data_IF_346385213571
#
_entry.id   IF_346385213571
#
_cell.length_a   1.000
_cell.length_b   1.000
_cell.length_c   1.000
_cell.angle_alpha   90.00
_cell.angle_beta   90.00
_cell.angle_gamma   90.00
#
_symmetry.space_group_name_H-M   'P 1'
#
loop_
_entity.id
_entity.type
_entity.pdbx_description
1 polymer ?
#
# COMPACT_ATOMS: atom_id res chain seq x y z
N UNK A 1 -7.64 -5.36 71.91
CA UNK A 1 -7.21 -4.36 71.11
C UNK A 1 -7.44 -5.15 70.14
N UNK A 2 -8.56 -5.08 68.73
CA UNK A 2 -8.68 -3.44 68.22
C UNK A 2 -7.94 -2.90 67.57
N UNK A 3 -8.68 -3.39 65.93
CA UNK A 3 -9.77 -3.10 65.18
C UNK A 3 -10.00 -3.82 64.33
N UNK A 4 -11.47 -4.19 64.28
CA UNK A 4 -11.84 -4.94 62.70
C UNK A 4 -12.96 -3.16 61.66
N UNK A 5 -12.11 -3.24 60.99
CA UNK A 5 -12.65 -2.99 59.12
C UNK A 5 -12.15 -3.18 58.05
N UNK A 6 -12.73 -3.73 57.36
CA UNK A 6 -14.37 -4.01 56.65
C UNK A 6 -14.33 -2.53 56.05
N UNK A 7 -13.96 -2.77 54.70
CA UNK A 7 -14.79 -2.40 53.56
C UNK A 7 -14.47 -3.33 52.11
N UNK A 8 -15.91 -3.73 52.49
CA UNK A 8 -16.30 -4.28 51.15
C UNK A 8 -16.69 -3.39 50.06
N UNK A 9 -16.27 -3.16 48.93
CA UNK A 9 -15.90 -2.82 47.36
C UNK A 9 -17.25 -3.43 46.34
N UNK A 10 -18.18 -3.27 46.98
CA UNK A 10 -19.06 -3.81 45.78
C UNK A 10 -19.29 -3.35 44.73
N UNK A 11 -17.87 -3.47 43.59
CA UNK A 11 -18.91 -2.93 42.50
C UNK A 11 -19.78 -4.41 41.67
N UNK A 12 -20.45 -3.72 41.58
CA UNK A 12 -22.25 -4.45 40.41
C UNK A 12 -21.74 -3.13 39.68
N UNK A 13 -21.73 -3.85 38.78
CA UNK A 13 -21.85 -3.57 36.92
C UNK A 13 -22.13 -4.30 36.00
N UNK A 14 -23.59 -4.49 35.89
CA UNK A 14 -23.89 -5.61 34.95
C UNK A 14 -24.02 -4.53 33.61
N UNK A 15 -23.24 -5.85 32.39
CA UNK A 15 -23.58 -5.91 30.79
C UNK A 15 -22.68 -6.65 30.74
N UNK A 16 -23.59 -7.80 30.04
CA UNK A 16 -24.58 -7.71 28.64
C UNK A 16 -23.60 -8.85 27.52
N UNK A 17 -24.41 -9.62 27.28
CA UNK A 17 -23.64 -10.39 26.10
C UNK A 17 -22.58 -9.39 24.98
N UNK A 18 -22.27 -9.90 24.01
CA UNK A 18 -22.00 -10.56 22.98
C UNK A 18 -21.07 -10.80 22.36
N UNK A 19 -21.23 -12.57 21.71
CA UNK A 19 -20.52 -13.26 20.84
C UNK A 19 -20.67 -11.93 19.39
N UNK A 20 -19.77 -11.43 18.81
CA UNK A 20 -20.19 -10.71 17.38
C UNK A 20 -19.77 -12.10 17.08
N UNK A 21 -21.06 -12.75 15.83
CA UNK A 21 -20.26 -13.22 14.60
C UNK A 21 -20.07 -12.37 13.46
N UNK A 22 -18.83 -12.67 13.08
CA UNK A 22 -18.12 -11.51 12.10
C UNK A 22 -19.01 -12.00 10.50
N UNK A 23 -19.82 -11.52 10.45
CA UNK A 23 -20.98 -11.42 9.09
C UNK A 23 -20.18 -10.40 8.11
N UNK A 24 -19.65 -10.72 6.89
CA UNK A 24 -19.13 -10.65 5.92
C UNK A 24 -19.71 -10.27 4.81
N UNK A 25 -19.77 -8.83 5.45
CA UNK A 25 -20.27 -8.15 4.35
C UNK A 25 -19.97 -6.69 4.02
N UNK A 26 -18.88 -5.74 3.23
CA UNK A 26 -18.83 -4.50 2.76
C UNK A 26 -18.14 -3.50 3.45
N UNK A 27 -16.84 -3.08 3.06
CA UNK A 27 -16.29 -2.13 3.29
C UNK A 27 -16.88 -0.54 3.36
N UNK A 28 -16.39 -0.03 3.92
CA UNK A 28 -14.76 0.77 4.50
C UNK A 28 -14.76 1.41 6.07
N UNK A 29 -14.01 1.83 6.82
CA UNK A 29 -12.65 2.16 6.52
C UNK A 29 -11.88 2.27 7.89
N UNK A 30 -10.91 1.45 8.10
CA UNK A 30 -9.84 2.02 9.32
C UNK A 30 -8.84 2.81 8.63
N UNK A 31 -8.00 3.37 8.89
CA UNK A 31 -6.97 4.16 8.38
C UNK A 31 -5.90 3.03 7.80
N UNK A 32 -5.18 3.08 6.48
CA UNK A 32 -4.63 2.09 5.89
C UNK A 32 -3.38 1.86 6.84
N UNK A 33 -3.29 0.66 7.02
CA UNK A 33 -1.70 0.20 8.26
C UNK A 33 -0.67 0.90 7.61
N UNK A 34 -0.33 1.90 7.60
CA UNK A 34 1.02 2.67 7.10
C UNK A 34 1.64 2.18 7.49
N UNK A 35 2.00 1.79 9.07
CA UNK A 35 3.36 1.78 9.72
C UNK A 35 4.10 0.54 9.56
N UNK A 36 3.73 -0.35 8.46
CA UNK A 36 4.07 -1.48 7.66
C UNK A 36 5.31 -1.04 6.53
N UNK A 37 4.88 0.26 6.33
CA UNK A 37 5.70 0.97 4.73
C UNK A 37 6.30 2.17 5.15
N UNK A 38 5.78 2.99 6.24
CA UNK A 38 6.45 4.22 6.53
C UNK A 38 8.20 3.86 6.75
N UNK A 39 8.57 3.10 7.86
CA UNK A 39 10.01 2.77 8.07
C UNK A 39 10.41 1.73 7.26
N UNK A 40 9.56 1.28 6.31
CA UNK A 40 10.14 0.03 5.17
C UNK A 40 11.48 0.73 4.73
N UNK A 41 12.37 -0.35 4.06
CA UNK A 41 13.54 -0.37 3.21
C UNK A 41 13.01 -0.61 2.10
N UNK A 42 12.43 0.47 1.24
CA UNK A 42 11.79 0.41 -0.48
C UNK A 42 12.87 0.70 -1.30
N UNK A 43 12.90 -0.03 -2.06
CA UNK A 43 14.31 -0.35 -2.84
C UNK A 43 13.63 -0.04 -4.36
N UNK A 44 14.38 0.11 -5.87
CA UNK A 44 13.61 0.11 -6.92
C UNK A 44 14.89 -0.12 -7.83
N UNK A 45 14.71 -1.26 -8.95
CA UNK A 45 15.49 -1.53 -9.84
C UNK A 45 14.97 -1.22 -11.35
N UNK A 46 15.68 -0.64 -12.14
CA UNK A 46 15.51 -0.52 -13.33
C UNK A 46 15.65 -2.17 -14.29
N UNK A 47 14.95 -2.18 -15.39
CA UNK A 47 15.22 -3.37 -16.15
C UNK A 47 14.75 -3.28 -17.90
N UNK A 48 15.30 -3.89 -18.63
CA UNK A 48 15.38 -3.38 -20.09
C UNK A 48 14.18 -4.97 -19.94
N UNK A 49 12.85 -4.28 -20.73
CA UNK A 49 11.48 -5.57 -20.89
C UNK A 49 11.65 -5.37 -22.32
N UNK A 50 10.36 -6.14 -23.07
CA UNK A 50 9.97 -6.36 -24.26
C UNK A 50 10.83 -4.99 -25.50
N UNK A 51 10.62 -5.45 -26.87
CA UNK A 51 10.62 -4.59 -27.78
C UNK A 51 12.10 -2.93 -27.24
N UNK A 52 13.24 -3.48 -26.62
CA UNK A 52 13.99 -2.58 -25.99
C UNK A 52 13.30 -1.40 -25.32
N UNK A 53 12.11 -1.92 -24.43
CA UNK A 53 11.90 -0.65 -23.63
C UNK A 53 12.08 -1.01 -22.36
N UNK A 54 11.76 0.06 -21.42
CA UNK A 54 12.03 -0.44 -19.85
C UNK A 54 11.07 -1.06 -18.62
N UNK A 55 11.39 -1.32 -17.79
CA UNK A 55 10.23 -1.64 -16.87
C UNK A 55 11.10 -1.52 -15.43
N UNK A 56 10.31 -1.54 -14.11
CA UNK A 56 10.59 -1.20 -13.00
C UNK A 56 10.33 -2.26 -12.18
N UNK A 57 11.51 -2.89 -11.34
CA UNK A 57 10.95 -3.97 -9.70
C UNK A 57 11.02 -2.53 -8.59
N UNK A 58 10.24 -3.16 -7.89
CA UNK A 58 9.78 -2.52 -6.46
C UNK A 58 9.86 -3.81 -5.14
N UNK A 59 10.86 -3.22 -4.48
CA UNK A 59 11.29 -4.43 -3.41
C UNK A 59 10.60 -3.71 -2.02
N UNK A 60 10.42 -3.92 -1.37
CA UNK A 60 10.04 -3.77 0.28
C UNK A 60 10.66 -4.71 0.99
N UNK A 61 11.95 -4.17 2.27
CA UNK A 61 12.21 -5.03 3.10
C UNK A 61 12.73 -6.19 2.35
N UNK A 62 13.42 -6.54 1.14
CA UNK A 62 13.81 -7.11 0.04
C UNK A 62 13.07 -7.99 -0.32
N UNK A 63 11.69 -7.90 -0.19
CA UNK A 63 10.96 -8.97 -1.06
C UNK A 63 10.05 -8.16 -2.06
N UNK A 64 10.35 -8.27 -2.93
CA UNK A 64 9.18 -7.94 -4.75
C UNK A 64 8.24 -7.76 -4.63
N UNK A 65 7.54 -6.64 -4.15
CA UNK A 65 6.37 -6.00 -4.30
C UNK A 65 5.45 -5.82 -5.63
N UNK A 66 6.38 -5.13 -6.76
CA UNK A 66 5.89 -4.64 -7.89
C UNK A 66 6.82 -5.21 -8.77
N UNK A 67 6.38 -5.66 -9.58
CA UNK A 67 6.70 -6.23 -11.39
C UNK A 67 6.28 -5.27 -12.48
N UNK A 68 6.63 -4.13 -12.91
CA UNK A 68 6.08 -3.44 -13.73
C UNK A 68 6.64 -3.27 -14.77
N UNK A 69 6.54 -4.47 -16.16
CA UNK A 69 7.40 -4.21 -17.04
C UNK A 69 6.96 -3.82 -17.89
N UNK A 70 5.19 -3.13 -17.84
CA UNK A 70 4.62 -2.37 -19.14
C UNK A 70 4.10 -1.00 -18.89
N UNK A 71 4.03 0.06 -19.24
CA UNK A 71 3.37 1.18 -18.69
C UNK A 71 1.69 1.00 -18.43
N UNK A 72 1.67 1.21 -16.82
CA UNK A 72 0.49 1.06 -16.48
C UNK A 72 -1.04 1.97 -17.27
N UNK A 73 -2.15 1.66 -16.98
CA UNK A 73 -3.20 1.81 -17.34
C UNK A 73 -3.38 1.82 -18.58
N UNK A 74 -2.14 1.53 -19.62
CA UNK A 74 -2.42 1.26 -20.77
C UNK A 74 -2.48 -0.42 -20.95
N UNK A 75 -3.20 -0.78 -22.38
CA UNK A 75 -3.81 -2.40 -22.56
C UNK A 75 -2.53 -2.61 -23.25
N UNK A 76 -1.24 -2.46 -22.94
CA UNK A 76 0.12 -2.71 -23.73
C UNK A 76 0.73 -3.88 -23.30
N UNK A 77 1.66 -4.53 -24.40
CA UNK A 77 2.97 -5.07 -23.84
C UNK A 77 4.07 -4.17 -23.77
N UNK A 78 4.01 -3.11 -23.55
CA UNK A 78 5.19 -2.14 -24.02
C UNK A 78 5.72 -1.82 -22.71
N UNK A 79 6.99 -1.51 -22.39
CA UNK A 79 7.19 -0.91 -21.37
C UNK A 79 7.72 0.73 -21.93
N UNK A 80 8.37 1.47 -20.67
CA UNK A 80 8.33 3.00 -20.63
C UNK A 80 9.28 2.86 -21.87
N UNK A 81 9.59 4.35 -22.80
CA UNK A 81 10.26 4.49 -23.72
C UNK A 81 11.70 4.56 -22.96
N UNK A 82 11.47 4.87 -22.11
CA UNK A 82 12.99 5.61 -21.40
C UNK A 82 13.32 5.16 -19.88
N UNK A 83 14.68 5.29 -19.47
CA UNK A 83 14.53 4.96 -18.13
C UNK A 83 14.15 5.78 -16.92
N UNK A 84 14.46 7.20 -17.53
CA UNK A 84 13.93 8.19 -16.81
C UNK A 84 12.15 8.01 -16.83
N UNK A 85 11.49 7.45 -17.55
CA UNK A 85 10.07 8.12 -17.32
C UNK A 85 9.77 6.09 -16.41
N UNK A 86 10.16 4.95 -16.82
CA UNK A 86 10.60 4.25 -15.78
C UNK A 86 10.44 4.24 -14.01
N UNK A 87 11.48 5.37 -14.10
CA UNK A 87 12.08 5.89 -12.99
C UNK A 87 11.08 6.44 -12.11
N UNK A 88 10.37 7.22 -12.91
CA UNK A 88 9.55 8.74 -12.19
C UNK A 88 7.96 7.70 -11.73
N UNK A 89 7.53 6.65 -12.67
CA UNK A 89 6.65 6.05 -12.39
C UNK A 89 6.65 5.29 -11.08
N UNK A 90 8.11 4.38 -10.76
CA UNK A 90 8.45 3.75 -9.39
C UNK A 90 8.56 4.81 -8.41
N UNK A 91 8.88 5.89 -8.53
CA UNK A 91 8.85 6.77 -7.47
C UNK A 91 7.43 7.74 -7.47
N UNK A 92 6.70 7.75 -8.09
CA UNK A 92 5.15 7.77 -7.86
C UNK A 92 4.66 6.52 -6.93
N UNK A 93 5.01 5.06 -7.54
CA UNK A 93 4.86 4.02 -6.74
C UNK A 93 4.83 3.72 -5.32
N UNK A 94 6.22 4.26 -5.13
CA UNK A 94 6.89 4.15 -3.65
C UNK A 94 6.12 5.26 -2.65
N UNK A 95 6.09 6.31 -3.21
CA UNK A 95 5.39 7.39 -2.64
C UNK A 95 3.79 6.85 -2.10
N UNK A 96 3.30 6.08 -3.17
CA UNK A 96 1.63 5.53 -2.81
C UNK A 96 1.61 3.94 -1.90
N UNK A 97 2.97 3.61 -1.75
CA UNK A 97 3.20 2.35 -1.13
C UNK A 97 3.49 2.58 0.34
N UNK A 98 4.25 3.60 0.68
CA UNK A 98 4.67 4.32 2.18
C UNK A 98 3.31 5.26 2.72
N UNK A 99 2.25 5.83 2.03
CA UNK A 99 1.10 6.25 2.34
C UNK A 99 0.02 5.12 2.97
N UNK A 100 0.33 3.57 2.14
CA UNK A 100 -0.30 2.85 2.38
C UNK A 100 -1.46 2.09 1.15
N UNK A 101 -0.99 2.75 0.52
CA UNK A 101 -1.86 2.58 -0.95
C UNK A 101 -1.03 1.58 -1.25
N UNK A 102 -2.36 0.34 -0.54
CA UNK A 102 -1.84 -1.20 -1.60
C UNK A 102 -3.20 -2.14 -1.47
N UNK A 103 -2.98 -2.37 -3.28
CA UNK A 103 -2.17 -2.28 -3.62
C UNK A 103 -2.34 -1.13 -4.63
N UNK A 104 -0.95 -0.17 -4.98
CA UNK A 104 -1.03 1.16 -5.67
C UNK A 104 -1.48 0.96 -7.04
N UNK A 105 -2.54 1.40 -7.40
CA UNK A 105 -2.72 2.04 -8.75
C UNK A 105 -2.13 3.45 -9.36
N UNK A 106 -2.09 2.82 -10.16
CA UNK A 106 -1.39 4.51 -11.15
C UNK A 106 -2.41 4.67 -12.20
N UNK A 107 -2.94 6.42 -12.34
CA UNK A 107 -3.84 7.04 -12.95
C UNK A 107 -3.09 7.41 -14.32
N UNK A 108 -4.19 7.37 -15.52
CA UNK A 108 -3.93 8.23 -16.71
C UNK A 108 -3.44 9.45 -16.65
N UNK A 109 -4.04 10.13 -15.45
CA UNK A 109 -4.23 11.79 -15.29
C UNK A 109 -2.64 11.69 -14.39
N UNK A 110 -1.90 10.92 -13.28
CA UNK A 110 -0.29 10.98 -13.13
C UNK A 110 0.37 10.54 -13.89
N UNK A 111 0.00 9.89 -15.25
CA UNK A 111 1.50 9.62 -16.25
C UNK A 111 1.22 11.05 -17.21
N UNK A 112 0.09 11.50 -17.27
CA UNK A 112 0.21 12.51 -17.85
C UNK A 112 0.61 13.62 -17.34
N UNK A 113 0.15 13.82 -15.59
CA UNK A 113 1.19 14.87 -15.28
C UNK A 113 3.09 14.58 -14.90
N UNK A 114 3.20 13.23 -14.95
CA UNK A 114 5.09 12.59 -15.54
C UNK A 114 5.38 13.18 -16.88
N UNK A 115 4.47 13.50 -17.61
CA UNK A 115 4.63 13.67 -19.21
C UNK A 115 4.54 12.76 -19.94
N UNK A 116 4.25 11.40 -19.08
CA UNK A 116 4.27 10.25 -19.47
C UNK A 116 2.84 9.67 -20.76
N UNK A 117 3.23 9.60 -22.22
CA UNK A 117 1.88 9.01 -22.96
C UNK A 117 2.01 7.65 -23.36
N UNK A 118 1.11 6.57 -23.41
CA UNK A 118 1.63 5.90 -24.29
C UNK A 118 1.13 6.75 -25.79
N UNK A 119 1.61 5.98 -27.04
CA UNK A 119 1.26 5.89 -28.44
C UNK A 119 0.10 5.60 -28.05
N UNK A 120 -1.36 6.56 -29.20
CA UNK A 120 -2.50 6.66 -29.13
C UNK A 120 -2.76 5.66 -30.56
#
# INVERSE_FOLDING_TARGET
MGKALLLCFWFLFSTGMYAQSVDSRNTITSPPDTSRYQDALITKVLFSAHNNTWGYDIFVNHVLLIHQPSIPCYGGREGFKTKKDALSVAELVITKIRKGLVPPTVTKAELKALGIKADD
#
